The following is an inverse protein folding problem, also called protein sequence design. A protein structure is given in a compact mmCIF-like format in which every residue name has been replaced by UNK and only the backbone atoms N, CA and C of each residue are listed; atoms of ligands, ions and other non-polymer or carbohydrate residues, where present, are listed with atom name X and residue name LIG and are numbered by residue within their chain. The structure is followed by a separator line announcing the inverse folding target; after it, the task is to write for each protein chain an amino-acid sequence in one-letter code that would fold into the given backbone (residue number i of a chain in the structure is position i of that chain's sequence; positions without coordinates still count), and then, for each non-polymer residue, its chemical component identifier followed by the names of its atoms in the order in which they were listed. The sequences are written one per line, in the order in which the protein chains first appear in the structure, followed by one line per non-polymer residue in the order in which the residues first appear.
data_IF_818999067894
#
_entry.id   IF_818999067894
#
_cell.length_a   1.000
_cell.length_b   1.000
_cell.length_c   1.000
_cell.angle_alpha   90.00
_cell.angle_beta   90.00
_cell.angle_gamma   90.00
#
_symmetry.space_group_name_H-M   'P 1'
#
loop_
_entity.id
_entity.type
_entity.pdbx_description
1 polymer ?
#
# COMPACT_ATOMS: atom_id res chain seq x y z
N UNK A 1 14.01 7.35 3.29
CA UNK A 1 12.83 6.90 3.92
C UNK A 1 11.56 7.83 4.22
N UNK A 2 11.00 7.56 3.15
CA UNK A 2 9.56 8.62 3.31
C UNK A 2 8.75 7.69 3.44
N UNK A 3 7.84 8.26 4.56
CA UNK A 3 6.20 8.20 5.14
C UNK A 3 5.38 8.34 3.99
N UNK A 4 4.68 8.00 3.25
CA UNK A 4 3.86 8.44 2.62
C UNK A 4 2.37 8.09 2.66
N UNK A 5 1.25 8.73 2.33
CA UNK A 5 -0.10 8.56 3.06
C UNK A 5 -0.80 8.33 1.08
N UNK A 6 -1.71 7.42 1.02
CA UNK A 6 -2.32 7.21 0.09
C UNK A 6 -4.08 6.50 0.05
N UNK A 7 -4.76 6.31 -0.85
CA UNK A 7 -5.76 5.24 -0.53
C UNK A 7 -6.08 4.31 -1.55
N UNK A 8 -6.07 2.95 -0.82
CA UNK A 8 -6.36 2.05 -1.46
C UNK A 8 -7.02 2.27 -2.80
N UNK A 9 -6.36 1.84 -4.06
CA UNK A 9 -7.56 1.78 -5.06
C UNK A 9 -8.12 0.54 -4.76
N UNK A 10 -7.22 -0.55 -5.20
CA UNK A 10 -7.95 -2.26 -4.95
C UNK A 10 -7.11 -3.08 -4.53
N UNK A 11 -7.41 -4.04 -4.17
CA UNK A 11 -6.92 -4.87 -3.20
C UNK A 11 -7.42 -6.59 -3.64
N UNK A 12 -6.66 -7.35 -3.86
CA UNK A 12 -6.85 -9.08 -3.94
C UNK A 12 -6.50 -9.50 -3.07
N UNK A 13 -7.70 -10.16 -1.96
CA UNK A 13 -7.15 -10.54 -0.75
C UNK A 13 -6.70 -12.66 -1.77
N UNK A 14 -7.19 -12.71 -2.02
CA UNK A 14 -7.36 -14.25 -2.96
C UNK A 14 -5.14 -14.18 -3.38
N UNK A 15 -5.03 -12.89 -3.97
CA UNK A 15 -3.69 -12.99 -4.07
C UNK A 15 -2.73 -12.51 -3.13
N UNK A 16 -3.48 -11.63 -2.39
CA UNK A 16 -2.61 -11.22 -1.16
C UNK A 16 -1.81 -9.77 -1.88
N UNK A 17 -2.12 -9.31 -2.95
CA UNK A 17 -2.08 -7.90 -3.42
C UNK A 17 -2.72 -6.81 -3.68
N UNK A 18 -2.78 -5.63 -4.15
CA UNK A 18 -3.25 -4.36 -4.31
C UNK A 18 -2.53 -3.51 -5.04
N UNK A 19 -2.98 -2.26 -4.95
CA UNK A 19 -2.76 -0.79 -5.38
C UNK A 19 -2.82 0.18 -4.40
N UNK A 20 -2.31 1.43 -4.51
CA UNK A 20 -2.25 2.74 -3.58
C UNK A 20 -2.03 3.40 -4.06
N UNK A 21 -3.24 4.62 -4.24
CA UNK A 21 -3.20 5.63 -4.95
C UNK A 21 -2.29 6.94 -4.49
N UNK A 22 -1.11 7.59 -4.05
CA UNK A 22 -0.70 8.09 -3.17
C UNK A 22 -1.53 9.56 -3.33
N UNK A 23 -1.09 10.03 -2.05
CA UNK A 23 -2.29 11.68 -2.19
C UNK A 23 -1.17 12.41 -2.80
N UNK A 24 -0.09 12.37 -2.95
CA UNK A 24 0.36 13.02 -3.44
C UNK A 24 0.71 13.72 -5.37
N UNK A 25 -0.38 12.38 -5.98
CA UNK A 25 -0.28 12.32 -7.01
C UNK A 25 0.57 11.74 -8.27
N UNK A 26 1.02 11.07 -7.18
CA UNK A 26 2.16 10.06 -8.07
C UNK A 26 1.63 8.96 -8.41
N UNK A 27 2.35 8.34 -9.28
CA UNK A 27 1.89 7.04 -9.97
C UNK A 27 1.59 6.15 -8.79
N UNK A 28 0.82 5.00 -8.81
CA UNK A 28 0.23 4.26 -8.40
C UNK A 28 1.27 3.18 -7.74
N UNK A 29 1.52 2.82 -6.69
CA UNK A 29 2.39 1.56 -5.86
C UNK A 29 1.45 0.24 -5.58
N UNK A 30 2.51 -0.51 -6.19
CA UNK A 30 1.95 -2.14 -5.51
C UNK A 30 2.23 -1.95 -4.23
N UNK A 31 1.46 -2.99 -3.93
CA UNK A 31 1.27 -3.19 -2.53
C UNK A 31 1.09 -4.87 -2.41
N UNK A 32 1.39 -5.31 -1.39
CA UNK A 32 1.46 -7.02 -1.37
C UNK A 32 1.18 -6.92 0.25
N UNK A 33 0.61 -8.22 0.03
CA UNK A 33 0.14 -8.53 1.97
C UNK A 33 1.17 -8.68 2.58
N UNK A 34 2.28 -9.05 2.14
CA UNK A 34 3.67 -8.89 3.43
C UNK A 34 4.24 -7.57 4.04
N UNK A 35 3.49 -6.79 2.86
CA UNK A 35 4.04 -5.38 2.99
C UNK A 35 2.88 -5.15 4.09
N UNK A 36 2.15 -5.06 4.27
CA UNK A 36 1.50 -4.62 5.45
C UNK A 36 1.87 -4.97 6.94
N UNK A 37 2.16 -3.96 7.52
CA UNK A 37 2.94 -4.21 8.77
C UNK A 37 1.63 -4.01 10.15
N UNK A 38 0.58 -4.59 9.94
CA UNK A 38 -0.48 -4.59 10.83
C UNK A 38 -0.84 -6.12 11.09
N UNK A 39 -0.48 -6.74 11.56
CA UNK A 39 -1.10 -7.91 11.96
C UNK A 39 -2.63 -8.33 11.66
N UNK A 40 -3.58 -7.59 12.11
CA UNK A 40 -4.85 -7.37 12.44
C UNK A 40 -5.26 -7.18 11.07
N UNK A 41 -4.84 -6.41 10.32
CA UNK A 41 -4.86 -5.77 9.08
C UNK A 41 -4.01 -5.64 8.23
N UNK A 42 -3.70 -7.33 7.08
CA UNK A 42 -3.29 -7.85 6.32
C UNK A 42 -4.27 -7.50 5.16
N UNK A 43 -5.26 -7.34 5.05
CA UNK A 43 -5.94 -7.30 4.24
C UNK A 43 -6.44 -5.80 4.19
N UNK A 44 -6.13 -4.89 2.96
CA UNK A 44 -7.00 -3.40 2.49
C UNK A 44 -7.97 -3.88 2.25
N UNK A 45 -9.33 -2.51 2.62
CA UNK A 45 -10.07 -2.51 1.77
C UNK A 45 -9.91 -1.15 0.70
N UNK A 46 -11.11 -1.50 -0.52
CA UNK A 46 -10.68 -0.28 -1.32
C UNK A 46 -11.47 0.69 -0.75
N UNK A 47 -10.48 2.41 -0.80
CA UNK A 47 -10.90 3.41 -0.45
C UNK A 47 -10.45 4.06 1.18
N UNK A 48 -9.36 2.84 1.63
CA UNK A 48 -9.06 2.63 3.31
C UNK A 48 -7.67 3.68 2.76
N UNK A 49 -7.46 4.63 3.84
CA UNK A 49 -6.51 5.42 3.95
C UNK A 49 -5.19 4.55 4.38
N UNK A 50 -4.07 4.72 4.06
CA UNK A 50 -3.22 4.06 4.72
C UNK A 50 -1.90 5.14 4.41
N UNK A 51 -0.81 4.58 5.51
CA UNK A 51 0.35 5.34 5.63
C UNK A 51 1.53 3.94 5.19
N UNK A 52 2.50 4.47 4.03
CA UNK A 52 3.03 3.64 4.04
C UNK A 52 4.84 4.14 3.54
N UNK A 53 5.77 2.96 3.33
CA UNK A 53 6.67 3.70 2.29
C UNK A 53 7.08 3.30 1.51
N UNK A 54 7.79 3.74 0.51
CA UNK A 54 7.59 3.34 -1.08
C UNK A 54 9.18 2.64 -1.57
N UNK A 55 9.65 1.90 -1.79
CA UNK A 55 10.51 1.30 -2.27
C UNK A 55 10.67 0.50 -3.57
N UNK A 56 12.03 1.60 -4.28
CA UNK A 56 11.77 1.08 -6.14
C UNK A 56 12.53 -0.24 -5.85
N UNK A 57 11.87 -0.96 -7.25
CA UNK A 57 12.77 -2.38 -7.40
C UNK A 57 12.86 -2.64 -8.81
N UNK A 58 12.90 -3.79 -9.30
CA UNK A 58 13.14 -3.74 -10.76
C UNK A 58 11.93 -3.60 -11.45
N UNK A 59 10.80 -3.93 -10.66
CA UNK A 59 9.61 -4.01 -11.14
C UNK A 59 8.82 -2.23 -11.10
N UNK A 60 9.51 -1.64 -10.54
CA UNK A 60 8.87 0.12 -9.93
C UNK A 60 8.58 -0.46 -8.90
N UNK A 61 8.13 0.96 -8.43
CA UNK A 61 8.06 1.58 -7.18
C UNK A 61 6.76 0.30 -6.23
N UNK A 62 7.36 -0.39 -4.89
CA UNK A 62 6.04 -0.56 -4.43
C UNK A 62 6.09 -0.11 -3.12
N UNK A 63 4.87 -0.39 -2.28
CA UNK A 63 4.43 0.20 -0.98
C UNK A 63 5.27 -0.79 -0.20
N UNK A 64 5.92 -0.43 1.27
CA UNK A 64 6.10 -1.33 2.32
C UNK A 64 6.04 -0.87 3.70
N UNK A 65 5.95 -1.85 4.45
CA UNK A 65 5.42 -1.09 5.94
C UNK A 65 4.26 -0.42 6.06
N UNK A 66 3.26 -0.83 5.41
CA UNK A 66 2.00 -0.54 5.24
C UNK A 66 0.99 -0.36 6.01
N UNK A 67 0.38 0.45 6.30
CA UNK A 67 -0.57 0.44 8.26
C UNK A 67 -1.94 1.10 7.37
N UNK A 68 -2.69 1.05 8.07
CA UNK A 68 -4.03 1.73 8.05
C UNK A 68 -3.57 2.99 8.84
N UNK A 69 -4.29 4.43 8.26
CA UNK A 69 -4.52 5.43 9.26
C UNK A 69 -5.75 5.69 9.09
N UNK A 70 -5.90 6.41 10.37
CA UNK A 70 -7.50 6.58 10.32
C UNK A 70 -7.80 7.97 9.93
#
# INVERSE_FOLDING_TARGET
MSKHKGTVKSFNQSKGSGSITPEDGSKEVFVHSNAIDHEEYKNLSEGQKVEFEIQEGAKGPSAIKVHPVD
#
